data_IF_223077276341
#
_entry.id   IF_223077276341
#
_cell.length_a   1.000
_cell.length_b   1.000
_cell.length_c   1.000
_cell.angle_alpha   90.00
_cell.angle_beta   90.00
_cell.angle_gamma   90.00
#
_symmetry.space_group_name_H-M   'P 1'
#
loop_
_entity.id
_entity.type
_entity.pdbx_description
1 polymer ?
#
# COMPACT_ATOMS: atom_id res chain seq x y z
N UNK A 1 -17.01 -6.19 -20.74
CA UNK A 1 -16.37 -5.34 -21.34
C UNK A 1 -16.46 -6.41 -22.69
N UNK A 2 -16.90 -5.71 -23.80
CA UNK A 2 -17.24 -6.55 -24.85
C UNK A 2 -15.34 -7.07 -25.79
N UNK A 3 -14.61 -5.69 -25.70
CA UNK A 3 -13.37 -5.78 -26.02
C UNK A 3 -12.54 -6.49 -25.80
N UNK A 4 -11.41 -6.94 -26.21
CA UNK A 4 -10.36 -7.65 -26.01
C UNK A 4 -9.82 -6.71 -24.76
N UNK A 5 -8.78 -7.45 -23.89
CA UNK A 5 -8.15 -6.22 -23.18
C UNK A 5 -6.43 -6.67 -22.37
N UNK A 6 -5.51 -6.46 -22.07
CA UNK A 6 -4.02 -6.78 -21.57
C UNK A 6 -4.26 -5.84 -20.49
N UNK A 7 -3.50 -6.14 -19.12
CA UNK A 7 -3.12 -5.81 -17.89
C UNK A 7 -1.92 -5.96 -17.83
N UNK A 8 -1.30 -5.55 -16.71
CA UNK A 8 0.41 -5.81 -16.00
C UNK A 8 -0.19 -5.81 -14.70
N UNK A 9 -0.01 -7.40 -14.50
CA UNK A 9 0.07 -7.59 -13.23
C UNK A 9 1.36 -7.26 -12.25
N UNK A 10 2.76 -7.62 -12.92
CA UNK A 10 3.63 -6.84 -12.02
C UNK A 10 3.90 -5.44 -12.13
N UNK A 11 4.60 -4.89 -10.96
CA UNK A 11 5.05 -3.69 -10.94
C UNK A 11 5.42 -2.54 -11.75
N UNK A 12 5.60 -1.62 -12.18
CA UNK A 12 6.47 -0.96 -13.22
C UNK A 12 7.71 -0.82 -13.26
N UNK A 13 8.14 -1.16 -11.85
CA UNK A 13 9.64 -1.04 -11.55
C UNK A 13 10.34 -2.19 -12.86
N UNK A 14 11.63 -1.87 -13.20
CA UNK A 14 12.71 -3.11 -13.73
C UNK A 14 12.62 -4.47 -13.42
N UNK A 15 12.55 -5.10 -13.31
CA UNK A 15 12.44 -6.84 -12.84
C UNK A 15 13.07 -7.58 -14.16
N UNK A 16 12.92 -8.61 -13.18
CA UNK A 16 13.86 -9.95 -13.93
C UNK A 16 12.35 -10.35 -15.14
N UNK A 17 11.24 -10.49 -14.31
CA UNK A 17 10.49 -11.19 -15.39
C UNK A 17 8.95 -10.10 -14.98
N UNK A 18 8.24 -9.97 -16.20
CA UNK A 18 7.03 -8.96 -15.93
C UNK A 18 5.65 -10.12 -16.37
N UNK A 19 4.91 -9.59 -15.81
CA UNK A 19 3.05 -10.73 -15.94
C UNK A 19 2.67 -9.80 -17.06
N UNK A 20 1.83 -10.10 -18.18
CA UNK A 20 0.66 -9.90 -18.93
C UNK A 20 -0.37 -10.36 -18.99
N UNK A 21 -1.33 -10.50 -18.67
CA UNK A 21 -2.70 -11.03 -18.37
C UNK A 21 -3.47 -10.48 -19.63
N UNK A 22 -3.90 -11.25 -20.94
CA UNK A 22 -4.58 -10.62 -21.80
C UNK A 22 -6.23 -11.96 -21.75
N UNK A 23 -6.88 -10.71 -21.82
CA UNK A 23 -8.51 -11.41 -21.90
C UNK A 23 -9.26 -11.34 -23.38
N UNK A 24 -9.87 -12.23 -23.83
CA UNK A 24 -10.49 -12.03 -24.71
C UNK A 24 -12.14 -12.22 -24.68
N UNK A 25 -13.06 -11.52 -25.63
CA UNK A 25 -14.46 -12.16 -25.62
C UNK A 25 -14.70 -13.33 -25.01
N UNK A 26 -13.83 -14.16 -25.96
CA UNK A 26 -14.18 -15.64 -26.92
C UNK A 26 -13.22 -16.44 -27.46
N UNK A 27 -13.04 -17.68 -27.62
CA UNK A 27 -12.12 -18.84 -27.44
C UNK A 27 -11.21 -17.95 -28.91
N UNK A 28 -12.21 -17.76 -30.01
CA UNK A 28 -12.27 -17.57 -31.35
C UNK A 28 -11.17 -16.10 -31.13
N UNK A 29 -11.36 -15.18 -30.85
CA UNK A 29 -11.11 -14.12 -30.01
C UNK A 29 -9.36 -14.18 -29.84
N UNK A 30 -9.08 -14.66 -29.02
CA UNK A 30 -7.80 -15.05 -28.12
C UNK A 30 -7.04 -15.88 -29.05
N UNK A 31 -7.76 -16.52 -29.93
CA UNK A 31 -6.93 -17.55 -31.48
C UNK A 31 -6.26 -16.64 -32.17
N UNK A 32 -7.33 -15.61 -32.11
CA UNK A 32 -7.28 -14.59 -33.33
C UNK A 32 -6.21 -13.33 -32.83
N UNK A 33 -5.81 -13.00 -31.73
CA UNK A 33 -5.09 -12.33 -31.10
C UNK A 33 -3.61 -13.16 -30.84
N UNK A 34 -3.43 -14.14 -30.82
CA UNK A 34 -2.44 -15.27 -30.78
C UNK A 34 -1.50 -14.90 -32.10
N UNK A 35 -2.42 -15.60 -33.12
CA UNK A 35 -1.75 -15.97 -33.87
C UNK A 35 -1.49 -14.68 -34.72
N UNK A 36 -2.27 -13.43 -34.61
CA UNK A 36 -1.51 -12.00 -35.37
C UNK A 36 -0.58 -11.40 -34.33
N UNK A 37 -0.50 -11.30 -33.07
CA UNK A 37 0.79 -11.13 -32.55
C UNK A 37 2.25 -12.48 -32.48
N UNK A 38 1.93 -13.45 -33.07
CA UNK A 38 3.16 -14.23 -33.10
C UNK A 38 3.39 -14.94 -31.80
N UNK A 39 2.28 -15.48 -31.30
CA UNK A 39 2.32 -15.98 -29.83
C UNK A 39 1.95 -17.23 -29.84
N UNK A 40 2.80 -18.21 -29.40
CA UNK A 40 2.02 -19.41 -29.65
C UNK A 40 1.84 -19.93 -28.49
N UNK A 41 0.62 -19.96 -28.61
CA UNK A 41 -1.09 -20.37 -27.93
C UNK A 41 -0.91 -21.68 -27.64
N UNK A 42 -0.78 -22.22 -26.28
CA UNK A 42 -1.04 -23.89 -25.66
C UNK A 42 -2.21 -24.17 -25.31
N UNK A 43 -2.39 -25.25 -25.65
CA UNK A 43 -3.94 -26.04 -24.80
C UNK A 43 -4.42 -24.97 -23.71
N UNK A 44 -5.71 -25.45 -23.37
CA UNK A 44 -6.20 -24.50 -22.41
C UNK A 44 -5.78 -25.04 -21.03
N UNK A 45 -5.16 -24.99 -20.08
CA UNK A 45 -4.37 -25.15 -19.06
C UNK A 45 -2.77 -25.38 -19.29
N UNK A 46 -2.69 -25.37 -20.13
CA UNK A 46 -1.23 -25.09 -21.14
C UNK A 46 -0.21 -24.36 -20.85
N UNK A 47 1.06 -24.79 -21.23
CA UNK A 47 2.06 -24.30 -20.60
C UNK A 47 3.09 -24.07 -22.06
N UNK A 48 3.67 -22.89 -22.58
CA UNK A 48 4.46 -23.30 -23.55
C UNK A 48 5.59 -22.01 -23.65
N UNK A 49 6.91 -22.11 -24.11
CA UNK A 49 8.28 -21.12 -24.37
C UNK A 49 7.75 -20.70 -25.71
N UNK A 50 7.86 -19.38 -25.55
CA UNK A 50 8.10 -19.07 -26.81
C UNK A 50 8.24 -17.33 -27.17
N UNK A 51 8.16 -16.76 -28.40
CA UNK A 51 7.54 -15.65 -29.13
C UNK A 51 6.73 -15.05 -27.94
N UNK A 52 7.22 -13.83 -27.50
CA UNK A 52 5.90 -12.85 -26.88
C UNK A 52 5.47 -11.46 -27.89
N UNK A 53 4.74 -11.54 -28.60
CA UNK A 53 4.58 -10.30 -29.49
C UNK A 53 5.47 -10.20 -30.41
N UNK A 54 6.29 -10.70 -30.94
CA UNK A 54 7.68 -10.71 -31.51
C UNK A 54 8.68 -9.88 -31.29
N UNK A 55 8.28 -9.21 -29.84
CA UNK A 55 9.17 -8.56 -29.32
C UNK A 55 10.32 -9.27 -27.89
N UNK A 56 9.70 -10.39 -27.31
CA UNK A 56 10.63 -11.04 -26.65
C UNK A 56 9.87 -12.34 -26.24
N UNK A 57 10.90 -13.46 -25.74
CA UNK A 57 10.68 -14.35 -25.60
C UNK A 57 10.34 -14.90 -24.04
N UNK A 58 9.89 -15.34 -23.52
CA UNK A 58 9.13 -15.96 -22.06
C UNK A 58 8.71 -16.99 -22.39
N UNK A 59 7.39 -17.48 -20.93
CA UNK A 59 6.80 -18.24 -20.90
C UNK A 59 5.13 -17.52 -21.09
N UNK A 60 4.56 -18.62 -21.94
CA UNK A 60 2.75 -18.32 -22.52
C UNK A 60 2.34 -19.55 -21.92
N UNK A 61 1.29 -18.87 -20.77
CA UNK A 61 0.28 -19.89 -20.14
C UNK A 61 -0.91 -19.37 -20.81
N UNK A 62 -2.12 -20.18 -21.05
CA UNK A 62 -2.98 -20.46 -21.26
C UNK A 62 -3.83 -20.68 -20.38
N UNK A 63 -4.72 -20.03 -19.25
CA UNK A 63 -5.30 -20.55 -17.93
C UNK A 63 -6.69 -20.98 -18.53
N UNK A 64 -7.61 -20.43 -19.47
CA UNK A 64 -8.92 -20.54 -19.83
C UNK A 64 -8.85 -20.63 -21.43
N UNK A 65 -10.15 -20.77 -22.15
CA UNK A 65 -10.31 -20.77 -23.65
C UNK A 65 -10.18 -19.18 -23.54
N UNK A 66 -10.50 -18.10 -22.89
CA UNK A 66 -10.32 -16.73 -23.05
C UNK A 66 -9.09 -15.53 -22.43
N UNK A 67 -8.18 -16.50 -21.89
CA UNK A 67 -7.34 -16.14 -20.97
C UNK A 67 -6.09 -16.40 -21.58
N UNK A 68 -4.76 -15.45 -21.43
CA UNK A 68 -3.77 -16.02 -21.62
C UNK A 68 -2.94 -15.35 -20.42
N UNK A 69 -1.30 -15.58 -20.16
CA UNK A 69 -0.74 -14.81 -19.40
C UNK A 69 0.42 -15.14 -20.17
N UNK A 70 1.31 -13.89 -20.33
CA UNK A 70 2.74 -13.67 -21.12
C UNK A 70 3.67 -13.00 -19.91
N UNK A 71 5.24 -13.92 -20.28
CA UNK A 71 6.08 -13.68 -19.04
C UNK A 71 7.25 -13.25 -19.76
N UNK A 72 7.23 -11.99 -20.14
CA UNK A 72 8.61 -11.61 -20.91
C UNK A 72 9.33 -10.90 -19.73
N UNK A 73 10.46 -10.68 -19.88
CA UNK A 73 11.79 -10.14 -18.98
C UNK A 73 11.07 -8.71 -18.57
N UNK A 74 10.88 -8.41 -17.68
CA UNK A 74 10.12 -7.07 -17.02
C UNK A 74 11.08 -5.64 -17.23
N UNK A 75 11.96 -5.55 -18.40
CA UNK A 75 12.17 -4.39 -18.95
C UNK A 75 11.26 -3.32 -19.15
N UNK A 76 11.33 -2.31 -19.05
CA UNK A 76 10.04 -1.49 -19.13
C UNK A 76 9.87 -0.82 -20.54
N UNK A 77 10.87 -1.04 -21.15
CA UNK A 77 10.97 -0.81 -22.68
C UNK A 77 10.10 -2.38 -23.42
N UNK A 78 10.47 -2.84 -22.93
CA UNK A 78 10.27 -5.08 -23.29
C UNK A 78 8.45 -4.34 -23.28
N UNK A 79 8.45 -4.54 -22.20
CA UNK A 79 6.57 -4.02 -21.05
C UNK A 79 5.81 -3.34 -22.83
N UNK A 80 6.41 -1.62 -22.45
CA UNK A 80 5.71 -0.95 -23.66
C UNK A 80 5.61 -1.18 -25.19
N UNK A 81 6.84 -1.96 -25.51
CA UNK A 81 6.86 -2.85 -27.00
C UNK A 81 5.90 -3.69 -26.77
N UNK A 82 5.70 -4.64 -25.98
CA UNK A 82 4.36 -5.55 -25.94
C UNK A 82 2.58 -5.38 -26.01
N UNK A 83 3.13 -4.05 -25.14
CA UNK A 83 1.52 -3.53 -25.09
C UNK A 83 1.18 -3.06 -26.16
N UNK A 84 1.97 -2.10 -27.07
CA UNK A 84 1.86 -1.57 -27.90
C UNK A 84 1.37 -2.25 -29.80
N UNK A 85 1.98 -3.53 -29.90
CA UNK A 85 1.78 -4.58 -30.32
C UNK A 85 0.82 -5.12 -29.96
N UNK A 86 0.34 -5.31 -28.85
CA UNK A 86 -1.43 -5.72 -28.74
C UNK A 86 -2.32 -4.64 -28.67
N UNK A 87 -1.88 -3.87 -28.84
CA UNK A 87 -2.91 -2.14 -29.23
C UNK A 87 -3.33 -2.27 -30.35
N UNK A 88 -2.13 -2.58 -31.68
CA UNK A 88 -1.96 -2.54 -33.12
C UNK A 88 -2.87 -3.43 -33.90
N UNK A 89 -2.98 -4.62 -32.98
CA UNK A 89 -4.15 -5.53 -33.39
C UNK A 89 -5.43 -5.30 -32.54
N UNK A 90 -5.67 -3.78 -31.52
CA UNK A 90 -7.01 -4.25 -30.94
C UNK A 90 -7.31 -4.71 -29.67
N UNK A 91 -6.38 -5.08 -29.12
CA UNK A 91 -6.18 -5.23 -27.40
C UNK A 91 -5.89 -3.90 -26.66
N UNK A 92 -7.00 -3.82 -26.01
CA UNK A 92 -6.61 -2.90 -24.86
C UNK A 92 -5.93 -2.80 -24.17
N UNK A 93 -4.80 -1.84 -23.57
CA UNK A 93 -4.85 -1.59 -21.87
C UNK A 93 -5.78 -1.40 -21.38
N UNK A 94 -6.33 -2.65 -19.84
CA UNK A 94 -7.63 -2.63 -19.09
C UNK A 94 -7.36 -0.58 -18.48
N UNK A 95 -8.64 -0.27 -18.26
CA UNK A 95 -8.92 0.64 -17.61
C UNK A 95 -8.45 0.55 -16.30
N UNK A 96 -8.07 1.80 -15.59
CA UNK A 96 -7.22 1.98 -14.27
C UNK A 96 -8.48 1.43 -13.60
N UNK A 97 -9.61 1.15 -13.47
CA UNK A 97 -10.60 0.18 -12.49
C UNK A 97 -9.83 -1.38 -12.53
N UNK A 98 -9.80 -1.94 -11.71
CA UNK A 98 -9.24 -3.14 -10.76
C UNK A 98 -10.04 -4.02 -11.68
N UNK A 99 -10.09 -5.08 -12.88
CA UNK A 99 -10.91 -6.06 -13.43
C UNK A 99 -11.26 -7.14 -12.56
N UNK A 100 -12.50 -7.42 -13.06
CA UNK A 100 -12.73 -8.59 -12.07
C UNK A 100 -11.72 -9.68 -11.54
N UNK A 101 -11.96 -10.20 -10.31
CA UNK A 101 -11.28 -10.90 -9.82
C UNK A 101 -11.17 -11.77 -10.41
N UNK A 102 -12.51 -12.65 -10.87
CA UNK A 102 -12.74 -14.14 -11.34
C UNK A 102 -11.79 -14.17 -12.60
N UNK A 103 -11.68 -13.04 -13.58
CA UNK A 103 -10.80 -12.98 -14.50
C UNK A 103 -9.48 -12.71 -14.04
N UNK A 104 -8.80 -12.15 -13.44
CA UNK A 104 -7.50 -11.90 -13.06
C UNK A 104 -6.88 -13.30 -11.95
N UNK A 105 -8.06 -14.20 -11.54
CA UNK A 105 -8.03 -15.16 -11.01
C UNK A 105 -8.04 -16.53 -11.19
N UNK A 106 -8.29 -16.93 -12.59
CA UNK A 106 -9.14 -18.09 -13.12
C UNK A 106 -8.87 -19.73 -12.34
N UNK A 107 -8.04 -19.36 -11.60
CA UNK A 107 -7.55 -20.74 -10.77
C UNK A 107 -8.47 -21.13 -9.24
N UNK A 108 -9.21 -19.68 -9.30
CA UNK A 108 -9.97 -19.76 -8.07
C UNK A 108 -11.34 -20.75 -8.26
N UNK A 109 -11.27 -21.27 -7.34
CA UNK A 109 -12.59 -22.13 -7.01
C UNK A 109 -14.03 -21.30 -7.44
N UNK A 110 -14.11 -20.20 -6.86
CA UNK A 110 -15.38 -19.64 -6.84
C UNK A 110 -14.91 -18.02 -6.47
N UNK A 111 -16.21 -17.21 -7.19
CA UNK A 111 -16.27 -15.54 -6.91
C UNK A 111 -15.22 -15.20 -5.67
N UNK A 112 -15.79 -15.77 -4.24
CA UNK A 112 -15.50 -15.59 -3.27
C UNK A 112 -13.41 -15.88 -3.11
N UNK A 113 -13.40 -16.98 -3.20
CA UNK A 113 -11.66 -17.29 -3.45
C UNK A 113 -10.96 -16.53 -4.61
N UNK A 114 -11.28 -16.21 -5.35
CA UNK A 114 -11.01 -14.97 -6.82
C UNK A 114 -10.43 -13.47 -6.03
N UNK A 115 -11.93 -12.88 -5.38
CA UNK A 115 -11.87 -12.01 -4.66
C UNK A 115 -10.99 -12.02 -3.16
N UNK A 116 -10.67 -12.92 -2.92
CA UNK A 116 -9.79 -12.78 -1.43
C UNK A 116 -8.17 -13.39 -2.57
N UNK A 117 -8.32 -13.94 -3.12
CA UNK A 117 -7.05 -13.43 -4.13
C UNK A 117 -6.48 -12.35 -4.38
N UNK A 118 -7.33 -11.76 -5.01
CA UNK A 118 -7.22 -10.03 -4.89
C UNK A 118 -6.93 -9.33 -3.93
N UNK A 119 -7.95 -9.24 -3.10
CA UNK A 119 -7.30 -8.86 -1.73
C UNK A 119 -5.96 -8.86 -0.86
N UNK A 120 -5.90 -10.72 -1.15
CA UNK A 120 -3.84 -10.81 -0.62
C UNK A 120 -3.23 -10.24 -1.22
N UNK A 121 -3.38 -10.03 -2.96
CA UNK A 121 -2.54 -9.88 -3.32
C UNK A 121 -2.22 -8.17 -3.20
N UNK A 122 -2.80 -7.12 -2.79
CA UNK A 122 -2.77 -5.84 -2.47
C UNK A 122 -2.67 -5.63 -0.95
N UNK A 123 -2.54 -6.68 0.15
CA UNK A 123 -2.80 -6.73 1.62
C UNK A 123 -1.16 -6.43 1.84
N UNK A 124 -1.08 -5.12 2.86
CA UNK A 124 -0.03 -4.26 2.64
C UNK A 124 0.60 -5.18 3.98
N UNK A 125 -0.16 -5.45 4.84
CA UNK A 125 0.51 -6.02 6.37
C UNK A 125 -0.10 -7.48 5.89
N UNK A 126 1.30 -8.24 6.55
CA UNK A 126 1.30 -9.49 6.86
C UNK A 126 -0.04 -9.95 7.68
N UNK A 127 -0.11 -8.85 8.93
CA UNK A 127 -1.00 -9.56 9.70
C UNK A 127 -2.41 -10.19 8.64
N UNK A 128 -2.54 -9.82 7.72
CA UNK A 128 -3.91 -9.68 6.78
C UNK A 128 -4.20 -11.78 6.16
N UNK A 129 -2.86 -12.06 5.62
CA UNK A 129 -2.56 -13.14 5.30
C UNK A 129 -3.84 -14.36 5.78
N UNK A 130 -3.56 -14.15 7.35
CA UNK A 130 -4.34 -15.24 7.85
C UNK A 130 -5.68 -15.21 8.14
N UNK A 131 -6.17 -13.65 8.04
CA UNK A 131 -8.06 -13.73 8.32
C UNK A 131 -8.41 -13.91 6.89
N UNK A 132 -7.31 -13.32 5.82
CA UNK A 132 -8.07 -13.25 4.15
C UNK A 132 -7.89 -14.69 3.47
N UNK A 133 -6.77 -15.79 3.98
CA UNK A 133 -7.00 -17.66 3.77
C UNK A 133 -8.19 -18.11 4.44
N UNK A 134 -8.52 -17.62 5.56
CA UNK A 134 -9.65 -18.18 6.37
C UNK A 134 -11.36 -17.84 5.63
N UNK A 135 -11.17 -16.58 4.97
CA UNK A 135 -12.30 -15.85 4.60
C UNK A 135 -12.99 -16.92 3.86
N UNK A 136 -12.51 -17.40 2.57
CA UNK A 136 -13.16 -18.06 1.51
C UNK A 136 -14.34 -19.37 2.83
N UNK A 137 -13.74 -19.96 3.75
CA UNK A 137 -14.39 -21.10 4.41
C UNK A 137 -15.46 -20.43 5.21
N UNK A 138 -15.10 -19.36 6.19
CA UNK A 138 -16.38 -18.20 6.82
C UNK A 138 -17.33 -17.86 5.76
N UNK A 139 -17.26 -17.37 4.36
CA UNK A 139 -18.44 -17.33 3.58
C UNK A 139 -19.37 -17.87 3.29
N UNK A 140 -18.48 -18.99 3.25
CA UNK A 140 -19.08 -21.19 2.52
C UNK A 140 -20.21 -21.25 4.03
N UNK A 141 -19.76 -20.66 5.27
CA UNK A 141 -20.15 -21.29 6.29
C UNK A 141 -21.70 -20.44 6.43
N UNK A 142 -22.88 -21.53 6.48
CA UNK A 142 -24.19 -20.88 6.61
C UNK A 142 -24.02 -19.88 8.07
N UNK A 143 -24.96 -18.88 8.49
CA UNK A 143 -24.89 -18.36 9.56
C UNK A 143 -23.70 -17.63 9.94
N UNK A 144 -22.66 -17.20 9.35
CA UNK A 144 -21.65 -16.43 10.14
C UNK A 144 -22.01 -15.02 9.80
N UNK A 145 -22.45 -14.59 11.08
CA UNK A 145 -22.63 -13.34 11.56
C UNK A 145 -21.54 -12.20 10.72
N UNK A 146 -22.25 -10.93 10.32
CA UNK A 146 -21.51 -9.95 10.02
C UNK A 146 -20.63 -9.88 11.36
N UNK A 147 -19.44 -9.36 11.30
CA UNK A 147 -18.54 -8.97 12.56
C UNK A 147 -17.84 -7.40 12.35
N UNK A 148 -18.93 -6.77 12.48
CA UNK A 148 -17.53 -4.98 12.48
C UNK A 148 -16.73 -4.89 12.57
N UNK A 149 -16.29 -5.62 14.20
CA UNK A 149 -14.86 -5.32 14.43
C UNK A 149 -13.84 -6.02 13.50
N UNK A 150 -14.29 -7.46 13.52
CA UNK A 150 -13.50 -7.82 12.50
C UNK A 150 -13.05 -6.74 10.71
N UNK A 151 -14.37 -6.92 10.91
CA UNK A 151 -14.14 -5.65 8.72
C UNK A 151 -13.51 -4.99 9.01
N UNK A 152 -13.40 -3.90 10.48
CA UNK A 152 -12.65 -2.69 10.86
C UNK A 152 -11.28 -3.45 10.96
N UNK A 153 -10.95 -4.38 11.62
CA UNK A 153 -9.47 -4.61 11.31
C UNK A 153 -9.17 -5.10 10.40
N UNK A 154 -9.52 -5.61 9.55
CA UNK A 154 -9.62 -6.38 8.26
C UNK A 154 -9.29 -5.36 7.34
N UNK A 155 -9.87 -4.08 7.32
CA UNK A 155 -10.00 -2.72 6.76
C UNK A 155 -8.48 -2.42 7.08
N UNK A 156 -7.82 -2.30 8.02
CA UNK A 156 -6.39 -1.61 8.37
C UNK A 156 -5.21 -2.47 7.91
N UNK A 157 -5.10 -3.67 7.67
CA UNK A 157 -4.59 -4.86 7.35
C UNK A 157 -4.24 -4.86 6.07
N UNK A 158 -5.61 -4.38 5.26
CA UNK A 158 -5.48 -4.01 3.96
C UNK A 158 -5.17 -2.55 3.64
N UNK A 159 -5.66 -1.58 3.96
CA UNK A 159 -5.14 -0.31 3.96
C UNK A 159 -4.50 0.50 4.87
N UNK A 160 -3.42 0.56 5.18
CA UNK A 160 -2.49 0.88 6.42
C UNK A 160 -2.81 2.36 6.76
N UNK A 161 -3.05 2.22 7.84
CA UNK A 161 -3.37 3.37 8.61
C UNK A 161 -2.36 4.63 8.71
N UNK A 162 -2.89 5.88 8.45
CA UNK A 162 -1.75 7.10 8.50
C UNK A 162 -1.39 7.08 10.15
N UNK A 163 -0.25 7.17 10.65
CA UNK A 163 0.03 7.52 11.80
C UNK A 163 1.17 8.74 11.76
N UNK A 164 0.71 10.17 11.93
CA UNK A 164 1.40 11.25 11.92
C UNK A 164 1.86 11.67 13.35
N UNK A 165 3.35 11.54 13.27
CA UNK A 165 3.91 12.43 14.33
C UNK A 165 4.08 13.64 14.29
N UNK A 166 3.45 14.14 15.58
CA UNK A 166 3.63 15.97 15.61
C UNK A 166 4.43 15.92 16.82
N UNK A 167 4.94 17.17 16.62
CA UNK A 167 5.68 17.63 18.26
C UNK A 167 7.18 18.18 17.66
N UNK A 168 7.70 19.52 18.67
CA UNK A 168 8.50 20.37 18.38
C UNK A 168 9.69 19.79 17.79
N UNK A 169 10.29 21.07 16.94
CA UNK A 169 11.59 20.46 15.76
C UNK A 169 12.71 19.63 16.75
N UNK A 170 13.55 18.80 16.21
CA UNK A 170 14.52 18.13 16.64
C UNK A 170 14.60 17.94 17.91
N UNK A 171 13.34 16.87 18.31
CA UNK A 171 12.52 15.86 19.54
C UNK A 171 13.14 15.06 18.72
N UNK A 172 13.55 14.19 18.05
CA UNK A 172 13.86 13.16 17.34
C UNK A 172 12.56 12.16 16.99
N UNK A 173 12.19 12.83 16.03
CA UNK A 173 10.45 12.10 15.69
C UNK A 173 10.77 11.46 14.11
N UNK A 174 12.00 11.86 13.85
CA UNK A 174 11.88 11.07 12.37
C UNK A 174 13.34 10.10 12.56
N UNK A 175 13.61 10.27 14.21
CA UNK A 175 15.13 8.98 15.00
C UNK A 175 13.78 7.82 15.22
N UNK A 176 12.84 8.82 15.86
CA UNK A 176 11.63 7.47 16.38
C UNK A 176 11.14 6.50 14.95
N UNK A 177 11.04 6.97 13.85
CA UNK A 177 10.42 6.82 12.48
C UNK A 177 11.26 5.42 12.21
N UNK A 178 12.43 5.92 11.89
CA UNK A 178 13.84 4.61 11.64
C UNK A 178 14.26 3.61 12.77
N UNK A 179 13.55 4.22 14.25
CA UNK A 179 13.74 3.35 14.94
C UNK A 179 12.65 1.89 14.81
N UNK A 180 11.66 2.35 15.39
CA UNK A 180 10.37 1.69 14.39
C UNK A 180 10.13 1.10 13.17
N UNK A 181 10.83 1.49 12.30
CA UNK A 181 11.37 0.61 11.23
C UNK A 181 11.87 -0.75 11.21
N UNK A 182 12.72 -0.81 12.15
CA UNK A 182 13.57 -1.60 12.30
C UNK A 182 14.85 -1.87 11.15
N UNK A 183 15.06 -0.58 10.52
CA UNK A 183 16.21 0.02 9.36
C UNK A 183 16.17 1.26 9.06
N UNK A 184 16.99 1.55 7.81
CA UNK A 184 16.65 3.14 7.47
C UNK A 184 15.88 2.57 6.31
N UNK A 185 14.61 3.10 6.48
CA UNK A 185 13.72 3.24 5.18
C UNK A 185 13.82 3.55 4.15
N UNK A 186 13.75 2.74 3.09
CA UNK A 186 13.63 3.38 1.76
C UNK A 186 12.17 4.12 1.45
N UNK A 187 12.81 5.59 1.84
CA UNK A 187 11.45 6.20 1.40
C UNK A 187 10.50 5.80 0.01
N UNK A 188 9.57 5.17 0.29
CA UNK A 188 8.57 4.54 -1.17
C UNK A 188 7.72 6.24 -1.73
N UNK A 189 8.25 6.56 -2.51
CA UNK A 189 8.15 7.02 -3.39
C UNK A 189 7.16 6.98 -3.99
N UNK A 190 6.05 7.34 -4.25
CA UNK A 190 4.72 7.32 -5.60
C UNK A 190 4.68 6.13 -6.16
N UNK A 191 3.64 5.37 -5.78
CA UNK A 191 2.89 4.89 -7.21
C UNK A 191 1.94 6.41 -7.98
N UNK A 192 2.00 6.20 -9.29
CA UNK A 192 2.26 7.03 -9.82
C UNK A 192 0.52 7.24 -10.50
N UNK A 193 -0.59 7.34 -9.86
CA UNK A 193 -1.97 7.18 -10.36
C UNK A 193 -3.41 7.32 -9.07
N UNK A 194 -2.62 7.90 -7.76
CA UNK A 194 -3.77 8.42 -6.83
C UNK A 194 -3.66 9.54 -6.52
N UNK A 195 -4.85 10.03 -7.21
CA UNK A 195 -4.86 11.75 -6.62
C UNK A 195 -5.50 12.01 -4.83
N UNK A 196 -3.89 12.02 -4.31
CA UNK A 196 -5.19 13.08 -3.06
C UNK A 196 -3.67 12.93 -2.19
N UNK A 197 -2.40 13.52 -2.48
CA UNK A 197 -1.21 14.10 -1.45
C UNK A 197 -1.33 13.30 -0.29
N UNK A 198 -0.23 12.39 -0.14
CA UNK A 198 -0.02 11.66 0.86
C UNK A 198 1.65 11.32 1.36
N UNK A 199 2.68 12.24 1.94
CA UNK A 199 3.86 12.01 1.83
C UNK A 199 4.56 11.25 3.47
N UNK A 200 3.90 10.29 3.39
CA UNK A 200 4.37 9.25 4.47
C UNK A 200 5.19 8.25 4.27
N UNK A 201 6.03 7.20 4.94
CA UNK A 201 6.81 6.35 4.77
C UNK A 201 5.76 5.15 5.66
N UNK A 202 5.83 4.07 4.41
CA UNK A 202 5.18 2.47 5.19
C UNK A 202 6.73 2.19 5.83
N UNK A 203 5.79 1.38 7.18
CA UNK A 203 6.90 0.86 7.89
C UNK A 203 5.87 -0.50 8.74
N UNK A 204 6.68 -1.19 8.73
CA UNK A 204 6.18 -2.47 9.47
C UNK A 204 6.68 -2.37 10.97
N UNK A 205 5.30 -2.67 11.16
CA UNK A 205 5.32 -2.60 13.17
C UNK A 205 4.50 -3.81 13.51
N UNK A 206 5.41 -4.78 13.89
CA UNK A 206 5.33 -6.34 14.15
C UNK A 206 4.01 -6.95 13.05
N UNK A 207 3.88 -6.93 12.05
CA UNK A 207 3.28 -7.31 10.98
C UNK A 207 1.70 -6.68 10.89
N UNK A 208 1.79 -5.51 11.18
CA UNK A 208 1.10 -4.17 10.98
C UNK A 208 2.09 -3.27 9.88
N UNK A 209 1.25 -2.87 8.45
CA UNK A 209 1.70 -2.25 8.06
C UNK A 209 1.30 -0.52 8.18
N UNK A 210 1.76 0.33 8.70
CA UNK A 210 1.48 1.48 9.06
C UNK A 210 2.07 2.88 7.51
N UNK A 211 1.37 3.69 7.43
CA UNK A 211 2.03 4.58 6.44
C UNK A 211 2.24 6.00 7.88
N UNK A 212 3.42 6.02 8.00
CA UNK A 212 3.94 7.29 9.15
C UNK A 212 4.42 8.19 8.44
N UNK A 213 4.00 9.27 8.91
CA UNK A 213 4.17 11.21 8.42
C UNK A 213 4.77 11.22 9.41
N UNK A 214 6.27 11.70 9.70
CA UNK A 214 7.10 12.77 10.27
C UNK A 214 6.27 14.43 9.60
N UNK A 215 6.21 15.23 10.65
CA UNK A 215 5.64 16.35 10.05
C UNK A 215 6.52 17.57 10.32
N UNK A 216 6.56 18.69 10.14
CA UNK A 216 7.82 19.57 9.89
C UNK A 216 7.33 19.86 12.21
N UNK A 217 8.55 20.51 12.27
CA UNK A 217 8.14 20.93 13.95
C UNK A 217 7.68 22.17 14.16
N UNK A 218 6.93 22.09 15.13
CA UNK A 218 6.27 23.52 15.31
C UNK A 218 6.88 23.90 16.14
N UNK A 219 6.99 25.14 16.65
CA UNK A 219 7.35 25.67 18.06
C UNK A 219 6.21 25.35 19.45
N UNK A 220 7.11 25.36 20.27
CA UNK A 220 6.46 25.56 21.85
C UNK A 220 5.62 27.03 21.48
N UNK A 221 4.34 26.70 21.18
CA UNK A 221 3.26 27.87 21.46
C UNK A 221 1.89 27.57 20.31
N UNK A 222 2.14 26.91 19.36
CA UNK A 222 0.32 27.13 18.88
C UNK A 222 0.74 26.56 17.46
N UNK A 223 -0.62 25.57 16.93
CA UNK A 223 -1.02 24.83 15.98
C UNK A 223 -1.77 25.75 15.42
N UNK A 224 -1.74 27.48 15.97
CA UNK A 224 -2.28 28.63 15.50
C UNK A 224 -1.38 29.45 14.84
N UNK A 225 -1.08 29.24 13.43
CA UNK A 225 -0.21 30.17 12.86
C UNK A 225 -0.53 31.73 13.24
N UNK A 226 0.53 32.51 13.31
CA UNK A 226 0.36 33.92 13.94
C UNK A 226 0.12 34.63 13.19
N UNK A 227 -0.51 35.54 12.82
CA UNK A 227 -1.21 36.27 11.74
C UNK A 227 0.62 36.61 10.89
N UNK A 228 1.54 37.10 11.70
CA UNK A 228 2.75 37.88 10.98
C UNK A 228 3.89 36.45 11.34
N UNK A 229 3.61 35.52 11.12
CA UNK A 229 4.32 34.05 11.12
C UNK A 229 4.97 34.38 9.77
N UNK A 230 6.23 33.73 9.72
CA UNK A 230 7.03 33.64 7.76
C UNK A 230 6.78 32.50 7.83
N UNK A 231 6.59 32.78 5.94
CA UNK A 231 5.80 31.73 4.80
C UNK A 231 6.53 30.05 5.38
N UNK A 232 7.08 29.71 5.35
CA UNK A 232 7.89 28.63 6.45
C UNK A 232 7.22 27.95 7.60
N UNK A 233 7.00 28.84 8.46
CA UNK A 233 6.26 28.63 10.02
C UNK A 233 4.69 28.46 9.07
N UNK A 234 3.82 29.27 8.00
CA UNK A 234 2.84 29.14 8.28
C UNK A 234 2.69 27.25 7.18
N UNK A 235 3.53 27.40 6.27
CA UNK A 235 3.07 26.35 5.80
C UNK A 235 3.87 24.68 6.05
N UNK A 236 4.31 24.63 7.89
CA UNK A 236 4.61 23.57 8.28
C UNK A 236 3.39 23.59 9.16
N UNK A 237 2.86 24.77 9.53
CA UNK A 237 1.18 24.35 10.02
C UNK A 237 0.43 23.59 9.49
N UNK A 238 0.11 24.19 8.38
CA UNK A 238 -0.63 23.56 6.82
C UNK A 238 -0.30 22.09 6.71
N UNK A 239 1.21 21.79 6.93
CA UNK A 239 1.25 20.39 6.76
C UNK A 239 0.94 19.66 8.10
N UNK A 240 1.35 20.06 8.82
CA UNK A 240 0.99 19.59 10.57
C UNK A 240 -0.85 19.33 10.40
N UNK A 241 -1.51 20.48 10.06
CA UNK A 241 -2.81 20.55 9.93
C UNK A 241 -3.56 19.21 8.99
N UNK A 242 -2.85 19.12 8.09
CA UNK A 242 -3.70 18.84 7.13
C UNK A 242 -3.14 16.81 7.34
N UNK A 243 -1.68 16.29 8.10
CA UNK A 243 -1.61 15.23 8.32
C UNK A 243 -2.47 15.33 9.68
N UNK A 244 -2.82 15.96 10.59
CA UNK A 244 -3.90 15.93 12.23
C UNK A 244 -5.08 15.42 11.60
N UNK A 245 -5.80 16.19 10.36
CA UNK A 245 -7.05 15.88 10.05
C UNK A 245 -7.41 14.57 8.66
N UNK A 246 -5.94 13.96 8.52
CA UNK A 246 -6.04 12.57 7.23
C UNK A 246 -5.36 11.68 8.83
N UNK A 247 -4.85 11.48 9.63
CA UNK A 247 -4.31 10.88 10.74
C UNK A 247 -5.79 9.69 11.32
N UNK A 248 -5.12 8.75 11.24
CA UNK A 248 -5.88 7.35 12.02
C UNK A 248 -5.23 7.71 13.44
N UNK A 249 -4.19 8.03 13.71
CA UNK A 249 -3.29 7.76 15.02
C UNK A 249 -2.71 8.34 15.29
N UNK A 250 -2.66 9.74 16.16
CA UNK A 250 -1.60 10.96 15.99
C UNK A 250 -0.15 10.40 17.92
N UNK A 251 0.61 10.41 17.44
CA UNK A 251 1.79 10.69 17.96
C UNK A 251 1.65 12.16 18.77
N UNK A 252 2.19 12.19 19.84
CA UNK A 252 2.00 13.52 20.24
C UNK A 252 3.39 13.53 21.10
N UNK A 253 4.29 13.69 20.00
CA UNK A 253 5.60 13.89 20.67
C UNK A 253 5.85 14.67 21.31
N UNK A 254 7.16 15.03 21.88
CA UNK A 254 7.50 16.14 23.48
C UNK A 254 9.08 15.46 23.71
N UNK A 255 9.93 16.52 23.74
CA UNK A 255 10.82 16.24 24.68
C UNK A 255 10.71 15.97 26.14
N UNK A 256 11.82 14.72 27.16
CA UNK A 256 11.62 14.96 28.29
C UNK A 256 11.71 15.58 28.79
N UNK A 257 12.23 16.81 28.57
CA UNK A 257 12.53 18.11 29.35
C UNK A 257 10.80 19.34 29.17
N UNK A 258 10.05 19.02 28.17
CA UNK A 258 9.01 19.81 27.87
C UNK A 258 7.98 19.06 27.22
N UNK A 259 6.51 19.51 27.71
CA UNK A 259 4.96 18.48 27.74
C UNK A 259 5.18 18.71 26.20
N UNK A 260 4.17 17.58 25.76
CA UNK A 260 3.92 17.81 24.23
C UNK A 260 3.23 18.68 23.76
N UNK A 261 3.04 19.20 22.21
CA UNK A 261 2.48 20.04 21.70
C UNK A 261 1.01 19.96 21.81
N UNK A 262 0.15 20.82 22.56
CA UNK A 262 -1.03 20.95 22.78
C UNK A 262 -2.11 21.24 21.72
N UNK A 263 -3.36 20.39 21.23
CA UNK A 263 -4.05 20.81 19.75
C UNK A 263 -5.46 20.80 20.13
N UNK A 264 -6.29 21.53 19.95
CA UNK A 264 -7.85 21.97 20.46
C UNK A 264 -8.57 20.21 20.15
N UNK A 265 -8.99 19.47 20.70
CA UNK A 265 -9.74 18.36 20.71
C UNK A 265 -10.82 18.07 19.25
N UNK A 266 -10.78 18.90 18.66
CA UNK A 266 -11.67 19.59 17.65
C UNK A 266 -11.36 19.17 16.06
N UNK A 267 -10.18 19.41 16.35
CA UNK A 267 -9.03 19.44 15.04
C UNK A 267 -9.05 18.00 14.05
N UNK A 268 -8.97 16.70 15.10
CA UNK A 268 -8.96 15.87 14.40
C UNK A 268 -9.63 14.44 15.85
N UNK A 269 -11.02 14.90 15.62
CA UNK A 269 -12.02 13.72 16.71
C UNK A 269 -12.38 12.57 16.09
N UNK A 270 -12.20 12.39 15.18
CA UNK A 270 -11.49 10.43 14.66
C UNK A 270 -10.68 9.99 15.13
N UNK A 271 -9.36 10.61 15.59
CA UNK A 271 -8.25 10.09 15.71
C UNK A 271 -8.11 9.77 16.94
N UNK A 272 -6.90 8.71 16.61
CA UNK A 272 -6.75 8.20 18.69
C UNK A 272 -5.28 9.22 18.62
N UNK A 273 -4.95 9.06 19.92
CA UNK A 273 -3.68 9.75 20.18
C UNK A 273 -3.24 9.30 21.38
N UNK A 274 -1.87 9.52 21.04
CA UNK A 274 -0.70 8.75 22.06
C UNK A 274 0.10 9.80 22.21
N UNK A 275 0.50 10.14 23.53
CA UNK A 275 1.82 10.77 24.05
C UNK A 275 2.96 10.35 24.05
N UNK A 276 3.96 10.85 23.71
CA UNK A 276 5.46 10.05 23.47
C UNK A 276 6.00 10.95 24.41
N UNK A 277 6.82 10.70 25.54
CA UNK A 277 8.19 11.36 25.50
C UNK A 277 9.21 10.79 24.68
N UNK A 278 9.60 11.86 24.42
CA UNK A 278 11.26 11.40 23.21
C UNK A 278 12.55 11.39 23.78
N UNK A 279 13.86 10.97 23.54
CA UNK A 279 15.17 11.50 24.58
C UNK A 279 15.13 11.43 25.91
N UNK A 280 14.26 10.09 26.20
CA UNK A 280 14.53 9.61 27.34
C UNK A 280 15.62 9.01 27.92
N UNK A 281 16.63 8.93 27.13
CA UNK A 281 18.02 8.66 27.53
C UNK A 281 19.02 10.20 28.33
N UNK A 282 18.25 10.89 28.11
CA UNK A 282 18.63 12.21 28.26
C UNK A 282 17.99 13.14 29.68
N UNK A 283 16.92 12.52 29.95
CA UNK A 283 16.24 12.82 31.26
C UNK A 283 14.95 11.97 31.31
N UNK A 284 14.48 12.34 32.47
CA UNK A 284 12.97 11.34 32.33
C UNK A 284 12.19 12.49 32.64
N UNK A 285 10.84 12.40 31.94
CA UNK A 285 9.85 13.30 31.72
C UNK A 285 8.94 13.69 32.75
N UNK A 286 9.00 14.70 33.12
CA UNK A 286 8.44 15.34 34.36
C UNK A 286 6.33 15.50 34.48
N UNK A 287 5.87 15.22 33.43
CA UNK A 287 5.04 15.54 32.60
C UNK A 287 4.05 13.67 32.15
N UNK A 288 2.92 13.88 32.59
CA UNK A 288 1.70 12.49 32.16
C UNK A 288 2.34 12.14 30.34
N UNK A 289 2.63 10.81 30.06
CA UNK A 289 2.81 10.41 28.97
C UNK A 289 2.45 8.91 29.14
N UNK A 290 1.39 8.71 27.53
CA UNK A 290 1.57 6.83 27.65
C UNK A 290 2.99 6.15 27.22
N UNK A 291 3.60 6.71 26.66
CA UNK A 291 4.77 6.00 26.40
C UNK A 291 6.51 6.57 26.34
N UNK A 292 7.24 6.13 27.09
CA UNK A 292 8.64 6.70 27.14
C UNK A 292 9.60 5.73 26.61
N UNK A 293 10.45 6.96 25.15
CA UNK A 293 11.26 5.98 24.17
C UNK A 293 12.40 7.22 24.05
N UNK A 294 13.47 5.92 24.17
CA UNK A 294 14.81 6.28 23.54
C UNK A 294 15.47 5.35 22.26
N UNK A 295 14.69 6.41 21.09
CA UNK A 295 14.75 5.85 19.88
C UNK A 295 16.23 5.56 19.48
N UNK A 296 17.38 6.29 20.03
CA UNK A 296 18.87 6.27 20.26
C UNK A 296 19.44 5.08 20.55
N UNK A 297 18.86 4.48 21.62
CA UNK A 297 19.04 3.34 22.71
C UNK A 297 18.30 2.14 22.30
N UNK A 298 17.41 1.94 21.38
CA UNK A 298 15.99 0.87 21.34
C UNK A 298 15.46 0.83 22.33
N UNK A 299 15.36 1.78 23.39
CA UNK A 299 14.63 1.64 25.04
C UNK A 299 12.75 2.12 24.27
N UNK A 300 12.04 1.33 24.77
CA UNK A 300 10.70 1.99 24.70
C UNK A 300 9.74 1.38 23.58
N UNK A 301 10.88 0.96 22.34
CA UNK A 301 10.42 1.00 20.82
C UNK A 301 9.23 -0.27 21.20
N UNK A 302 9.61 -1.17 21.49
CA UNK A 302 9.02 -3.07 21.38
C UNK A 302 7.52 -2.30 22.23
N UNK A 303 7.73 -0.99 23.20
CA UNK A 303 6.03 -1.34 24.61
C UNK A 303 5.88 -0.31 23.12
N UNK A 304 6.29 0.60 22.82
CA UNK A 304 5.14 1.52 21.42
C UNK A 304 4.91 0.85 20.71
N UNK A 305 5.82 -0.37 19.99
CA UNK A 305 5.18 -1.27 18.73
C UNK A 305 3.87 -1.43 18.96
N UNK A 306 4.17 -2.32 20.37
CA UNK A 306 3.10 -2.96 21.07
C UNK A 306 1.28 -2.73 21.29
N UNK A 307 1.12 -1.23 21.30
CA UNK A 307 0.05 -0.45 21.96
C UNK A 307 -0.53 -0.31 20.62
#
# INVERSE_FOLDING_TARGET
>A
MDAPWVSILTPPEPGAIGVLHVQAPDAASLEAIARQAGIPLPHSGGVRVGSIAGVDHGVVIRWTDTTLHLTPHAGPAIIRAIVGRLAEIGVCLAPAEDPDACTLYPEAADEIEARMLAALARAASPLAIDLLLDQARRWRTPGAASDPARDRVLNRLLDPPLVAAVGPPNIGKSTLCNALAGRSVAIVADEAGTTRDHVGVLIDVHGLVVRYLDTPGLGTGSLLARADAPPEEAAAVDITRRALHAADLILRCADATAPPLDFAPDIAPHAATLSLALRTDLAWPSFPHDHAVSAARGQGIDALAAA
#
